data_IF_905540581579
#
_entry.id   IF_905540581579
#
_cell.length_a   1.000
_cell.length_b   1.000
_cell.length_c   1.000
_cell.angle_alpha   90.00
_cell.angle_beta   90.00
_cell.angle_gamma   90.00
#
_symmetry.space_group_name_H-M   'P 1'
#
loop_
_entity.id
_entity.type
_entity.pdbx_description
1 polymer ?
#
# COMPACT_ATOMS: atom_id res chain seq x y z
N UNK A 1 -20.33 11.65 -17.65
CA UNK A 1 -19.42 10.19 -17.24
C UNK A 1 -19.14 10.00 -15.87
N UNK A 2 -19.23 9.08 -15.29
CA UNK A 2 -19.12 8.28 -13.86
C UNK A 2 -17.78 8.30 -13.44
N UNK A 3 -17.17 9.16 -12.58
CA UNK A 3 -15.78 8.60 -12.27
C UNK A 3 -15.81 7.92 -11.08
N UNK A 4 -15.09 6.59 -10.83
CA UNK A 4 -15.18 5.78 -10.00
C UNK A 4 -13.92 6.05 -9.00
N UNK A 5 -14.80 6.93 -7.97
CA UNK A 5 -13.92 6.96 -7.28
C UNK A 5 -13.34 8.47 -6.75
N UNK A 6 -13.12 9.09 -5.94
CA UNK A 6 -12.13 10.62 -5.90
C UNK A 6 -10.86 10.69 -5.82
N UNK A 7 -10.14 11.49 -6.16
CA UNK A 7 -8.63 11.28 -5.87
C UNK A 7 -8.29 10.84 -5.12
N UNK A 8 -8.61 10.96 -4.27
CA UNK A 8 -8.19 10.24 -2.01
C UNK A 8 -9.07 8.96 -2.13
N UNK A 9 -9.64 8.31 -2.72
CA UNK A 9 -10.16 7.21 -2.88
C UNK A 9 -9.15 6.68 -3.77
N UNK A 10 -8.67 6.91 -4.42
CA UNK A 10 -7.84 5.99 -5.94
C UNK A 10 -6.77 5.96 -4.87
N UNK A 11 -6.21 7.28 -3.95
CA UNK A 11 -5.13 6.80 -3.05
C UNK A 11 -4.80 6.25 -2.25
N UNK A 12 -6.17 6.30 -1.85
CA UNK A 12 -6.17 5.10 -0.67
C UNK A 12 -6.10 3.79 -0.83
N UNK A 13 -7.10 3.57 -2.37
CA UNK A 13 -6.44 1.97 -2.79
C UNK A 13 -5.19 1.52 -3.10
N UNK A 14 -4.52 2.63 -3.72
CA UNK A 14 -3.54 2.48 -4.11
C UNK A 14 -2.60 2.36 -2.70
N UNK A 15 -2.82 3.14 -1.52
CA UNK A 15 -1.75 2.75 -0.33
C UNK A 15 -1.92 1.02 0.26
N UNK A 16 -3.36 1.00 -0.21
CA UNK A 16 -3.84 -1.18 0.70
C UNK A 16 -3.06 -1.24 -0.57
N UNK A 17 -3.02 -1.21 -1.50
CA UNK A 17 -3.07 -2.61 -2.29
C UNK A 17 -1.24 -2.49 -2.57
N UNK A 18 -0.28 -1.61 -1.87
CA UNK A 18 1.02 -1.16 -2.34
C UNK A 18 1.16 -2.15 -0.61
N UNK A 19 0.51 -1.85 0.31
CA UNK A 19 0.76 -2.29 1.54
C UNK A 19 0.59 -4.14 1.58
N UNK A 20 -0.49 -4.60 1.44
CA UNK A 20 -0.63 -5.77 0.80
C UNK A 20 0.53 -6.55 -0.21
N UNK A 21 0.94 -5.40 -1.03
CA UNK A 21 2.14 -6.24 -1.91
C UNK A 21 3.17 -6.59 -1.54
N UNK A 22 3.93 -5.38 -0.44
CA UNK A 22 4.59 -5.48 0.37
C UNK A 22 4.47 -6.34 1.63
N UNK A 23 3.51 -6.44 2.21
CA UNK A 23 3.62 -7.65 3.09
C UNK A 23 3.54 -9.12 2.60
N UNK A 24 3.21 -9.57 1.86
CA UNK A 24 3.51 -10.71 0.87
C UNK A 24 4.66 -11.13 0.64
N UNK A 25 5.24 -9.83 -0.25
CA UNK A 25 6.64 -10.37 -0.36
C UNK A 25 7.81 -10.53 0.59
N UNK A 26 7.72 -8.79 1.37
CA UNK A 26 9.19 -9.06 2.75
C UNK A 26 8.22 -9.84 3.87
N UNK A 27 6.80 -10.25 4.19
CA UNK A 27 6.88 -11.19 5.37
C UNK A 27 6.05 -12.28 5.15
N UNK A 28 5.67 -12.72 3.67
CA UNK A 28 4.80 -13.99 3.75
C UNK A 28 5.58 -14.75 2.37
N UNK A 29 6.71 -14.10 1.86
CA UNK A 29 7.86 -14.56 1.23
C UNK A 29 6.70 -14.92 -0.07
N UNK A 30 5.90 -14.29 -0.84
CA UNK A 30 4.96 -14.88 -1.89
C UNK A 30 4.77 -13.21 -2.64
N UNK A 31 5.15 -13.61 -4.04
CA UNK A 31 5.71 -11.93 -5.27
C UNK A 31 4.09 -12.19 -5.93
N UNK A 32 3.41 -11.00 -5.28
CA UNK A 32 1.88 -11.29 -6.04
C UNK A 32 1.90 -10.41 -7.41
N UNK A 33 3.09 -9.42 -7.48
CA UNK A 33 3.58 -8.92 -8.77
C UNK A 33 5.01 -8.79 -8.69
N UNK A 34 5.51 -8.69 -10.37
CA UNK A 34 6.96 -8.15 -10.37
C UNK A 34 7.03 -7.10 -9.85
N UNK A 35 8.80 -7.18 -9.56
CA UNK A 35 9.20 -6.34 -9.15
C UNK A 35 8.68 -4.52 -10.08
N UNK A 36 9.21 -4.56 -11.05
CA UNK A 36 8.56 -3.40 -12.11
C UNK A 36 7.14 -3.20 -11.91
N UNK A 37 6.31 -3.98 -11.36
CA UNK A 37 4.96 -3.26 -11.17
C UNK A 37 4.29 -2.94 -9.86
N UNK A 38 5.51 -3.62 -9.01
CA UNK A 38 5.37 -2.73 -7.78
C UNK A 38 6.05 -0.91 -7.63
N UNK A 39 7.24 -1.24 -8.28
CA UNK A 39 8.44 0.44 -8.52
C UNK A 39 7.08 0.82 -9.36
N UNK A 40 6.23 0.56 -10.59
CA UNK A 40 5.59 1.67 -11.05
C UNK A 40 4.51 1.89 -10.62
N UNK A 41 3.84 1.62 -9.73
CA UNK A 41 2.95 1.46 -8.66
C UNK A 41 2.85 2.69 -7.50
N UNK A 42 4.45 2.26 -6.75
CA UNK A 42 4.87 3.03 -5.70
C UNK A 42 4.86 4.73 -6.55
N UNK A 43 5.78 5.07 -7.65
CA UNK A 43 6.11 6.03 -7.94
C UNK A 43 4.71 6.63 -7.86
N UNK A 44 3.49 6.17 -8.13
CA UNK A 44 2.39 6.81 -7.89
C UNK A 44 1.72 7.30 -6.96
N UNK A 45 2.52 6.92 -5.65
CA UNK A 45 1.64 7.45 -4.51
C UNK A 45 2.04 8.87 -4.20
N UNK A 46 0.72 9.31 -3.91
CA UNK A 46 1.01 10.95 -3.44
C UNK A 46 0.89 11.25 -2.13
N UNK A 47 2.16 11.28 -1.54
CA UNK A 47 2.06 11.66 0.13
C UNK A 47 1.91 12.78 0.38
N UNK A 48 1.01 13.94 -0.65
CA UNK A 48 0.36 15.07 0.11
C UNK A 48 -0.70 14.81 0.01
N UNK A 49 -1.64 14.05 0.03
CA UNK A 49 -2.79 13.69 0.01
C UNK A 49 -3.30 13.45 0.99
N UNK A 50 -4.44 13.90 1.93
CA UNK A 50 -5.01 13.73 3.01
C UNK A 50 -6.32 12.39 2.87
N UNK A 51 -6.35 10.96 3.12
CA UNK A 51 -7.14 10.07 3.21
C UNK A 51 -8.22 9.90 4.37
N UNK A 52 -8.21 10.54 5.41
CA UNK A 52 -9.07 10.56 6.43
C UNK A 52 -8.10 10.23 7.48
N UNK A 53 -7.16 9.39 7.70
CA UNK A 53 -6.64 8.46 8.64
C UNK A 53 -5.08 9.28 8.87
N UNK A 54 -5.16 10.86 10.07
CA UNK A 54 -3.99 11.03 10.35
C UNK A 54 -2.35 10.09 10.65
N UNK A 55 -2.49 9.10 10.98
CA UNK A 55 -1.90 7.86 10.90
C UNK A 55 -1.09 7.26 9.94
N UNK A 56 -2.10 6.82 9.04
CA UNK A 56 -1.53 6.25 8.29
C UNK A 56 -1.13 7.32 6.62
N UNK A 57 -1.63 8.62 6.96
CA UNK A 57 -1.50 9.92 5.95
C UNK A 57 -0.06 9.87 6.92
N UNK A 58 0.44 10.10 7.99
CA UNK A 58 2.07 10.40 8.16
C UNK A 58 2.55 9.48 7.74
N UNK A 59 2.51 8.02 8.05
CA UNK A 59 3.10 7.16 8.26
C UNK A 59 3.86 7.40 6.23
N UNK A 60 2.47 7.22 5.21
CA UNK A 60 3.38 7.35 3.63
C UNK A 60 3.67 8.81 3.30
N UNK A 61 3.58 9.85 4.77
CA UNK A 61 4.31 10.89 3.98
C UNK A 61 5.81 10.78 4.47
N UNK A 62 5.87 10.40 5.83
CA UNK A 62 7.36 10.30 6.12
C UNK A 62 7.73 9.14 6.19
N UNK A 63 7.55 8.12 6.49
CA UNK A 63 8.77 6.85 6.36
C UNK A 63 8.28 5.58 5.04
N UNK A 64 6.98 5.91 4.26
CA UNK A 64 7.40 5.29 3.24
C UNK A 64 8.48 5.57 2.06
N UNK A 65 8.67 4.69 1.35
CA UNK A 65 9.73 4.85 -0.08
C UNK A 65 9.80 4.59 -1.09
N UNK A 66 9.70 4.87 -1.88
CA UNK A 66 9.02 4.13 -3.63
C UNK A 66 10.11 3.37 -3.99
N UNK A 67 11.20 3.20 -3.42
CA UNK A 67 12.45 2.42 -3.98
C UNK A 67 12.61 0.72 -2.87
N UNK A 68 11.46 0.58 -2.12
CA UNK A 68 11.85 -0.29 -1.50
C UNK A 68 10.23 -1.07 -0.72
N UNK A 69 10.43 -2.00 -0.27
CA UNK A 69 9.11 -2.89 0.22
C UNK A 69 9.24 -2.98 1.62
N UNK A 70 10.57 -2.62 2.19
CA UNK A 70 10.94 -2.23 3.31
C UNK A 70 10.10 -1.79 4.54
N UNK A 71 9.52 -0.64 4.53
CA UNK A 71 8.57 -0.03 4.68
C UNK A 71 7.56 -0.35 5.89
N UNK A 72 6.87 -1.51 4.77
CA UNK A 72 6.12 -2.19 5.03
C UNK A 72 6.08 -2.43 6.57
N UNK A 73 7.21 -2.98 7.55
CA UNK A 73 7.57 -3.39 8.97
C UNK A 73 7.15 -2.44 9.88
N UNK A 74 7.15 -1.39 9.09
CA UNK A 74 6.86 -0.13 10.15
C UNK A 74 5.08 0.56 9.99
N UNK A 75 4.64 -0.37 9.22
CA UNK A 75 3.07 -0.33 8.83
C UNK A 75 2.66 0.29 9.96
N UNK A 76 1.47 1.05 10.50
CA UNK A 76 0.98 1.08 11.79
C UNK A 76 -0.16 0.45 11.95
N UNK A 77 -0.93 -0.26 10.37
CA UNK A 77 -1.88 -1.38 10.82
C UNK A 77 -1.50 -2.32 10.10
N UNK A 78 -0.46 -2.87 9.91
CA UNK A 78 0.20 -4.23 9.88
C UNK A 78 -1.06 -5.54 9.79
N UNK A 79 -1.55 -5.56 11.09
CA UNK A 79 -2.36 -6.80 11.17
C UNK A 79 -3.83 -6.77 10.33
N UNK A 80 -4.44 -5.20 9.71
CA UNK A 80 -4.83 -5.08 8.89
C UNK A 80 -4.63 -5.37 7.68
N UNK A 81 -3.97 -5.26 7.26
CA UNK A 81 -2.71 -5.24 6.21
C UNK A 81 -3.06 -7.07 5.97
N UNK A 82 -2.43 -7.45 7.04
CA UNK A 82 -2.48 -9.20 7.47
C UNK A 82 -3.87 -9.81 6.82
N UNK A 83 -4.63 -9.66 7.57
CA UNK A 83 -6.26 -9.77 7.17
C UNK A 83 -6.54 -9.79 6.23
N UNK A 84 -6.35 -8.55 5.35
CA UNK A 84 -6.89 -8.64 3.79
C UNK A 84 -6.21 -9.38 2.94
N UNK A 85 -4.45 -9.46 3.35
CA UNK A 85 -3.63 -10.78 2.31
C UNK A 85 -4.71 -12.03 2.58
N UNK A 86 -4.71 -11.96 3.54
CA UNK A 86 -5.27 -13.77 4.33
C UNK A 86 -6.86 -13.83 3.20
N UNK A 87 -7.66 -13.06 3.32
CA UNK A 87 -8.88 -13.41 2.94
C UNK A 87 -8.66 -12.84 1.57
N UNK A 88 -8.14 -11.90 0.75
CA UNK A 88 -8.24 -12.04 -0.76
C UNK A 88 -7.30 -12.42 -1.50
N UNK A 89 -5.73 -12.41 -1.13
CA UNK A 89 -5.16 -13.24 -1.96
C UNK A 89 -4.19 -14.41 -1.48
N UNK A 90 -4.12 -14.71 -0.66
CA UNK A 90 -3.98 -16.05 0.00
C UNK A 90 -4.25 -17.47 -0.27
N UNK A 91 -4.22 -18.21 -1.48
CA UNK A 91 -4.60 -19.64 -1.27
C UNK A 91 -5.01 -20.32 -0.65
#
# INVERSE_FOLDING_TARGET
MKIWGTKIEIERRRRILLSVWAYAYEIENDSLVDDKTFDKECMKVDPSLTTGSRQLDNFFKFQFNPFTGLWIHQHPDLQRIKQIYEKHFKI
#
